data_IF_167865038412
#
_entry.id   IF_167865038412
#
_cell.length_a   1.000
_cell.length_b   1.000
_cell.length_c   1.000
_cell.angle_alpha   90.00
_cell.angle_beta   90.00
_cell.angle_gamma   90.00
#
_symmetry.space_group_name_H-M   'P 1'
#
loop_
_entity.id
_entity.type
_entity.pdbx_description
1 polymer ?
#
# COMPACT_ATOMS: atom_id res chain seq x y z
N UNK A 1 23.24 -3.67 7.90
CA UNK A 1 22.24 -2.62 8.34
C UNK A 1 20.94 -2.20 7.08
N UNK A 2 19.48 -2.65 7.36
CA UNK A 2 18.91 -3.20 6.61
C UNK A 2 18.45 -1.79 5.99
N UNK A 3 17.57 -1.83 4.60
CA UNK A 3 16.79 -0.84 4.15
C UNK A 3 16.33 -0.44 5.23
N UNK A 4 14.53 -1.33 5.82
CA UNK A 4 13.97 -0.83 6.99
C UNK A 4 14.68 -0.01 7.48
N UNK A 5 15.80 -0.17 8.74
CA UNK A 5 16.56 -0.04 9.64
C UNK A 5 16.62 1.52 9.06
N UNK A 6 17.03 2.23 8.20
CA UNK A 6 17.39 3.40 7.38
C UNK A 6 16.51 4.07 7.20
N UNK A 7 15.16 3.35 7.01
CA UNK A 7 13.99 4.32 6.56
C UNK A 7 13.40 4.64 7.71
N UNK A 8 13.55 3.86 8.73
CA UNK A 8 13.23 4.02 10.15
C UNK A 8 13.91 4.64 11.10
N UNK A 9 15.05 5.04 10.79
CA UNK A 9 15.77 6.23 11.25
C UNK A 9 16.00 7.30 10.60
N UNK A 10 15.59 7.67 9.11
CA UNK A 10 15.20 8.51 8.22
C UNK A 10 14.18 9.17 8.61
N UNK A 11 13.31 9.13 9.87
CA UNK A 11 11.89 9.41 10.09
C UNK A 11 11.79 11.12 10.31
N UNK A 12 10.82 11.81 10.12
CA UNK A 12 10.28 12.84 10.55
C UNK A 12 9.46 12.39 11.88
N UNK A 13 9.27 13.18 12.89
CA UNK A 13 8.11 12.34 14.18
C UNK A 13 7.01 12.90 13.97
N UNK A 14 6.82 11.38 13.61
CA UNK A 14 5.00 11.32 13.54
C UNK A 14 4.96 9.73 14.15
N UNK A 15 3.84 10.21 15.30
CA UNK A 15 3.32 9.40 16.31
C UNK A 15 2.93 8.06 15.92
N UNK A 16 2.77 7.54 14.85
CA UNK A 16 2.26 6.29 14.30
C UNK A 16 3.40 5.25 14.34
N UNK A 17 2.93 4.07 14.95
CA UNK A 17 4.45 3.21 15.08
C UNK A 17 4.22 1.66 13.34
N UNK A 18 5.06 1.78 12.99
CA UNK A 18 5.08 0.73 11.53
C UNK A 18 3.93 1.30 10.60
N UNK A 19 3.41 2.20 10.46
CA UNK A 19 2.41 2.10 8.90
C UNK A 19 3.73 3.47 7.99
N UNK A 20 4.13 4.24 9.52
CA UNK A 20 5.35 5.08 8.84
C UNK A 20 6.87 4.51 7.76
N UNK A 21 7.32 3.25 8.29
CA UNK A 21 8.39 2.94 7.02
C UNK A 21 7.75 2.71 5.86
N UNK A 22 6.48 2.29 6.13
CA UNK A 22 5.68 2.22 4.36
C UNK A 22 5.59 3.39 3.63
N UNK A 23 5.06 4.21 4.42
CA UNK A 23 4.95 6.25 4.12
C UNK A 23 6.00 6.58 3.59
N UNK A 24 7.59 6.36 4.33
CA UNK A 24 8.75 6.47 4.37
C UNK A 24 9.23 6.17 2.97
N UNK A 25 9.00 4.93 2.76
CA UNK A 25 9.43 3.77 1.47
C UNK A 25 8.99 4.48 0.14
N UNK A 26 7.40 4.85 0.36
CA UNK A 26 6.99 5.01 -1.23
C UNK A 26 7.17 6.69 -1.04
N UNK A 27 7.17 7.46 -0.69
CA UNK A 27 7.72 8.36 -0.37
C UNK A 27 9.14 9.12 -1.28
N UNK A 28 10.13 8.23 -0.38
CA UNK A 28 11.15 8.58 -0.74
C UNK A 28 12.17 7.46 -1.42
N UNK A 29 11.78 6.31 -1.75
CA UNK A 29 12.54 5.47 -2.36
C UNK A 29 12.09 5.47 -4.28
N UNK A 30 13.39 6.03 -4.70
CA UNK A 30 13.03 6.27 -6.29
C UNK A 30 13.95 5.59 -7.46
N UNK A 31 14.85 4.39 -6.26
CA UNK A 31 15.58 3.28 -7.23
C UNK A 31 14.78 1.86 -7.11
N UNK A 32 14.60 1.39 -8.69
CA UNK A 32 13.83 -0.30 -8.40
C UNK A 32 14.55 -1.01 -7.96
N UNK A 33 15.71 -1.13 -7.60
CA UNK A 33 16.48 -2.26 -6.91
C UNK A 33 16.28 -1.87 -5.61
N UNK A 34 16.32 -0.69 -4.84
CA UNK A 34 16.20 -0.58 -3.53
C UNK A 34 14.52 -0.71 -3.18
N UNK A 35 13.56 0.00 -4.24
CA UNK A 35 12.12 -1.05 -4.12
C UNK A 35 12.04 -2.36 -3.93
N UNK A 36 12.34 -3.05 -4.72
CA UNK A 36 12.41 -4.30 -4.63
C UNK A 36 12.86 -5.19 -3.34
N UNK A 37 14.25 -4.61 -3.17
CA UNK A 37 14.93 -4.67 -1.95
C UNK A 37 13.68 -3.95 -0.22
N UNK A 38 13.32 -3.53 -0.38
CA UNK A 38 12.61 -2.87 0.58
C UNK A 38 11.10 -3.66 0.90
N UNK A 39 10.19 -4.34 -0.47
CA UNK A 39 9.76 -5.42 -0.46
C UNK A 39 9.76 -6.38 0.16
N UNK A 40 11.23 -6.98 -0.44
CA UNK A 40 11.36 -7.95 0.06
C UNK A 40 11.73 -8.79 1.74
N UNK A 41 12.44 -7.11 2.23
CA UNK A 41 12.63 -7.40 3.78
C UNK A 41 11.50 -7.08 4.22
N UNK A 42 10.20 -6.18 3.94
CA UNK A 42 9.05 -5.99 4.39
C UNK A 42 8.33 -7.01 4.44
N UNK A 43 7.94 -7.65 3.51
CA UNK A 43 7.69 -9.13 3.74
C UNK A 43 8.46 -10.11 4.71
N UNK A 44 9.57 -10.59 4.90
CA UNK A 44 10.29 -10.77 5.76
C UNK A 44 9.67 -10.14 7.02
N UNK A 45 9.55 -9.15 7.30
CA UNK A 45 9.58 -8.79 9.02
C UNK A 45 7.99 -9.07 8.97
N UNK A 46 7.06 -8.87 8.07
CA UNK A 46 5.61 -9.23 8.13
C UNK A 46 5.74 -10.42 8.63
N UNK A 47 6.55 -11.34 7.80
CA UNK A 47 6.54 -13.24 8.31
C UNK A 47 6.99 -13.26 9.66
N UNK A 48 7.73 -12.60 10.14
CA UNK A 48 8.63 -12.70 12.16
C UNK A 48 7.47 -11.91 12.81
N UNK A 49 7.44 -10.78 12.49
CA UNK A 49 6.45 -9.12 13.44
C UNK A 49 5.47 -9.29 13.09
N UNK A 50 4.83 -9.87 12.34
CA UNK A 50 3.41 -9.46 12.32
C UNK A 50 2.38 -10.00 13.27
N UNK A 51 1.42 -8.66 13.57
CA UNK A 51 0.76 -8.62 14.74
C UNK A 51 -0.28 -9.21 14.98
N UNK A 52 -0.61 -10.39 14.13
CA UNK A 52 -1.40 -11.64 14.05
C UNK A 52 -1.01 -12.62 13.01
N UNK A 53 -1.38 -14.12 13.42
CA UNK A 53 -1.18 -14.89 12.77
C UNK A 53 -1.35 -14.79 11.05
N UNK A 54 -2.76 -14.37 11.21
CA UNK A 54 -2.99 -14.15 9.68
C UNK A 54 -1.69 -13.01 8.59
N UNK A 55 -1.65 -11.98 9.76
CA UNK A 55 -0.48 -11.39 8.86
C UNK A 55 0.84 -12.65 9.04
N UNK A 56 1.69 -13.03 9.71
CA UNK A 56 2.54 -13.87 9.43
C UNK A 56 1.88 -15.00 8.46
N UNK A 57 1.23 -15.65 8.09
CA UNK A 57 0.42 -16.60 7.30
C UNK A 57 0.83 -15.91 5.90
N UNK A 58 -0.11 -14.87 5.75
CA UNK A 58 0.21 -13.88 4.34
C UNK A 58 0.70 -13.04 4.36
N UNK A 59 2.00 -12.92 4.34
CA UNK A 59 3.09 -11.32 4.15
C UNK A 59 2.58 -10.64 3.24
N UNK A 60 2.90 -11.65 2.19
CA UNK A 60 2.89 -10.83 0.67
C UNK A 60 1.33 -10.21 0.41
N UNK A 61 0.39 -10.77 0.94
CA UNK A 61 -0.66 -10.25 0.97
C UNK A 61 -1.01 -9.23 1.51
N UNK A 62 -0.11 -8.79 2.72
CA UNK A 62 -0.67 -7.55 3.78
C UNK A 62 0.25 -6.71 3.14
N UNK A 63 1.52 -7.19 2.92
CA UNK A 63 2.18 -5.94 2.44
C UNK A 63 1.84 -5.02 0.80
N UNK A 64 1.22 -6.12 -0.07
CA UNK A 64 0.39 -5.60 -1.18
C UNK A 64 -0.53 -4.80 -0.74
N UNK A 65 -1.22 -5.25 -0.07
CA UNK A 65 -2.24 -4.02 0.51
C UNK A 65 -1.62 -2.20 1.43
N UNK A 66 -0.91 -3.13 2.34
CA UNK A 66 -0.29 -2.12 2.96
C UNK A 66 0.30 -0.87 1.70
N UNK A 67 1.07 -1.33 0.76
CA UNK A 67 1.96 -0.48 -0.36
C UNK A 67 0.56 -0.23 -0.87
N UNK A 68 0.26 -1.12 -1.33
CA UNK A 68 -1.37 -0.60 -2.12
C UNK A 68 -1.91 0.85 -1.89
N UNK A 69 -2.33 0.44 -0.76
CA UNK A 69 -2.58 1.19 0.13
C UNK A 69 -2.54 2.97 0.03
N UNK A 70 -1.00 2.75 0.29
CA UNK A 70 -0.14 3.94 0.61
C UNK A 70 -0.13 4.66 -0.61
N UNK A 71 0.58 3.81 -2.43
CA UNK A 71 0.00 5.03 -3.00
C UNK A 71 -0.72 5.32 -3.87
N UNK A 72 -2.01 5.00 -2.88
CA UNK A 72 -3.35 5.70 -3.27
C UNK A 72 -3.58 7.05 -2.67
N UNK A 73 -2.57 7.34 -1.45
CA UNK A 73 -2.43 8.76 -1.74
C UNK A 73 -1.44 9.82 -1.97
N UNK A 74 -0.70 9.01 -2.77
CA UNK A 74 0.22 9.79 -3.77
C UNK A 74 -0.16 9.96 -5.23
N UNK A 75 0.67 10.72 -6.08
CA UNK A 75 0.03 10.97 -7.11
C UNK A 75 1.04 9.41 -8.21
N UNK A 76 -0.15 10.37 -9.38
CA UNK A 76 0.41 8.89 -10.69
C UNK A 76 1.76 8.79 -10.71
N UNK A 77 2.87 9.37 -10.85
CA UNK A 77 4.08 9.57 -11.09
C UNK A 77 4.76 8.28 -10.16
N UNK A 78 4.14 8.66 -8.70
CA UNK A 78 5.12 7.60 -7.76
C UNK A 78 3.70 6.79 -7.32
N UNK A 79 2.76 6.22 -7.88
CA UNK A 79 2.18 4.85 -7.64
C UNK A 79 2.49 4.05 -9.11
N UNK A 80 2.71 4.68 -10.39
CA UNK A 80 3.04 3.94 -11.10
C UNK A 80 5.07 3.43 -11.26
N UNK A 81 5.14 3.83 -10.66
CA UNK A 81 6.48 3.35 -10.29
C UNK A 81 7.02 2.33 -9.47
N UNK A 82 5.46 2.51 -8.11
CA UNK A 82 6.14 1.13 -7.23
C UNK A 82 4.79 -0.04 -8.08
N UNK A 83 3.92 0.26 -8.95
CA UNK A 83 3.46 -0.25 -9.53
C UNK A 83 4.08 -1.53 -10.78
N UNK A 84 4.85 -1.04 -11.07
CA UNK A 84 6.12 -1.31 -12.29
C UNK A 84 7.02 -2.05 -11.95
N UNK A 85 7.64 -1.61 -10.43
CA UNK A 85 8.61 -2.84 -9.61
C UNK A 85 8.32 -3.63 -8.92
N UNK A 86 6.85 -4.00 -8.60
CA UNK A 86 6.26 -4.68 -7.51
C UNK A 86 4.31 -4.69 -8.43
N UNK A 87 4.60 -5.78 -9.22
CA UNK A 87 3.12 -6.32 -9.92
C UNK A 87 2.29 -6.49 -9.77
N UNK A 88 2.67 -6.85 -8.24
CA UNK A 88 1.13 -7.57 -7.64
C UNK A 88 0.44 -6.71 -6.53
N UNK A 89 1.08 -5.67 -6.53
CA UNK A 89 0.70 -4.55 -5.55
C UNK A 89 -0.61 -3.79 -6.47
N UNK A 90 -1.31 -3.43 -5.49
CA UNK A 90 -2.76 -3.03 -6.37
C UNK A 90 -3.40 -2.47 -5.08
N UNK A 91 -3.90 -1.10 -5.13
CA UNK A 91 -4.96 -0.76 -4.11
C UNK A 91 -5.96 -1.53 -3.38
N UNK A 92 -6.44 -1.84 -2.61
CA UNK A 92 -7.04 -2.79 -1.81
C UNK A 92 -8.62 -3.01 -2.53
N UNK A 93 -9.23 -1.52 -3.07
CA UNK A 93 -10.25 -1.27 -3.54
C UNK A 93 -10.19 -0.60 -4.98
N UNK A 94 -9.26 0.19 -5.78
CA UNK A 94 -9.53 0.82 -6.93
C UNK A 94 -8.36 0.02 -7.24
N UNK A 95 -7.97 -1.12 -6.99
CA UNK A 95 -7.21 -1.47 -7.78
C UNK A 95 -5.86 -1.41 -8.78
N UNK A 96 -5.30 -1.36 -10.25
CA UNK A 96 -4.46 -0.72 -10.41
C UNK A 96 -4.98 0.68 -10.76
N UNK A 97 -6.06 1.49 -11.12
CA UNK A 97 -6.59 2.47 -11.97
C UNK A 97 -7.15 3.11 -10.91
N UNK A 98 -6.32 3.62 -9.99
CA UNK A 98 -6.50 4.51 -8.67
C UNK A 98 -7.00 5.76 -9.16
N UNK A 99 -5.90 6.49 -10.14
CA UNK A 99 -6.50 7.43 -10.55
C UNK A 99 -7.61 7.54 -11.86
N UNK A 100 -8.63 7.08 -12.22
CA UNK A 100 -9.13 6.74 -12.93
C UNK A 100 -11.14 7.10 -12.01
N UNK A 101 -10.98 7.03 -10.70
CA UNK A 101 -11.70 7.38 -9.80
C UNK A 101 -11.83 8.76 -9.34
N UNK A 102 -13.13 9.53 -9.08
CA UNK A 102 -13.28 11.02 -8.83
C UNK A 102 -13.08 10.82 -6.77
N UNK A 103 -13.09 12.27 -6.43
CA UNK A 103 -13.12 12.04 -5.28
C UNK A 103 -14.15 11.64 -4.50
N UNK A 104 -15.22 12.10 -4.87
CA UNK A 104 -16.69 11.89 -4.99
C UNK A 104 -16.79 10.21 -4.98
N UNK A 105 -16.28 9.15 -6.12
CA UNK A 105 -16.37 8.22 -6.49
C UNK A 105 -15.50 7.29 -4.93
N UNK A 106 -14.21 7.71 -4.69
CA UNK A 106 -13.35 7.43 -3.72
C UNK A 106 -14.12 7.43 -2.53
N UNK A 107 -14.68 8.47 -2.17
CA UNK A 107 -15.17 8.98 -0.48
C UNK A 107 -16.91 7.58 -0.85
N UNK A 108 -17.25 7.75 -1.28
CA UNK A 108 -18.80 6.58 -1.83
C UNK A 108 -17.90 5.01 -1.36
N UNK A 109 -16.83 5.18 -2.28
CA UNK A 109 -17.13 3.56 -2.29
C UNK A 109 -15.84 3.21 -0.65
N UNK A 110 -15.01 4.17 0.03
CA UNK A 110 -14.82 4.38 1.34
C UNK A 110 -15.73 4.06 2.19
N UNK A 111 -17.18 4.39 2.16
CA UNK A 111 -18.41 4.59 2.84
C UNK A 111 -18.82 3.25 2.75
N UNK A 112 -19.02 2.79 1.54
CA UNK A 112 -19.39 1.51 1.45
C UNK A 112 -18.00 0.19 1.87
N UNK A 113 -16.98 0.40 1.87
CA UNK A 113 -16.16 -0.65 2.20
C UNK A 113 -16.22 -0.52 4.03
N UNK A 114 -16.57 0.49 4.77
CA UNK A 114 -16.97 0.81 6.11
C UNK A 114 -18.06 -0.28 6.63
N UNK A 115 -19.12 -0.02 5.57
CA UNK A 115 -20.89 -0.71 6.48
C UNK A 115 -20.49 -1.82 5.55
N UNK A 116 -20.64 -1.83 4.68
CA UNK A 116 -20.65 -3.41 3.56
C UNK A 116 -19.43 -4.16 3.25
N UNK A 117 -18.14 -3.50 3.29
CA UNK A 117 -16.96 -4.46 3.53
C UNK A 117 -16.46 -4.12 1.99
N UNK A 118 -14.70 -4.32 1.64
CA UNK A 118 -14.39 -3.97 0.79
C UNK A 118 -14.92 -4.70 -0.93
N UNK A 119 -15.43 -5.65 -0.76
CA UNK A 119 -15.71 -6.24 -1.87
C UNK A 119 -17.10 -5.30 -2.66
N UNK A 120 -17.85 -4.99 -1.39
CA UNK A 120 -18.73 -3.59 -2.18
C UNK A 120 -18.78 -2.70 -2.88
N UNK A 121 -18.02 -2.49 -2.05
CA UNK A 121 -16.85 -0.86 -2.63
C UNK A 121 -16.13 -1.12 -3.79
N UNK A 122 -15.40 -2.00 -4.45
CA UNK A 122 -14.67 -2.64 -5.50
C UNK A 122 -16.04 -2.54 -6.68
N UNK A 123 -17.05 -3.44 -6.06
CA UNK A 123 -18.28 -3.23 -7.39
C UNK A 123 -19.00 -2.22 -7.54
N UNK A 124 -19.07 -1.09 -6.31
CA UNK A 124 -19.89 0.32 -6.98
C UNK A 124 -18.58 0.77 -7.95
N UNK A 125 -17.39 0.51 -7.37
CA UNK A 125 -16.07 1.57 -8.94
C UNK A 125 -16.35 0.71 -9.79
N UNK A 126 -16.29 -0.85 -10.02
CA UNK A 126 -16.25 -1.15 -11.39
C UNK A 126 -17.46 -0.36 -12.25
N UNK A 127 -18.36 -0.64 -11.44
CA UNK A 127 -20.08 0.03 -12.06
C UNK A 127 -19.95 1.37 -12.63
N UNK A 128 -18.99 2.47 -11.68
CA UNK A 128 -19.07 3.75 -11.93
C UNK A 128 -17.91 3.69 -12.81
N UNK A 129 -17.16 2.67 -13.36
CA UNK A 129 -16.33 2.83 -14.59
C UNK A 129 -16.81 3.01 -16.40
N UNK A 130 -17.78 2.18 -16.19
CA UNK A 130 -18.67 1.88 -17.65
C UNK A 130 -19.61 2.47 -17.87
#
# INVERSE_FOLDING_TARGET
MSLIQKLEEAKPKRNVVFTNVVFTAVETLTDPTQMRQFYDEYVAHLKQHGDSDQVRQNPESFANSNIGYMIGYYDKETADRWMQVIPSVSHPIFQKDIFSVTPEQAFNAGKLAGTEGTEKAREYIQKSRN
#
